data_IF_185254419728
#
_entry.id   IF_185254419728
#
_cell.length_a   1.000
_cell.length_b   1.000
_cell.length_c   1.000
_cell.angle_alpha   90.00
_cell.angle_beta   90.00
_cell.angle_gamma   90.00
#
_symmetry.space_group_name_H-M   'P 1'
#
loop_
_entity.id
_entity.type
_entity.pdbx_description
1 polymer ?
#
# COMPACT_ATOMS: atom_id res chain seq x y z
N UNK A 1 18.96 -8.68 -11.21
CA UNK A 1 18.52 -7.93 -9.73
C UNK A 1 16.90 -8.19 -9.57
N UNK A 2 16.42 -8.75 -8.60
CA UNK A 2 15.68 -8.68 -7.78
C UNK A 2 14.79 -7.33 -7.56
N UNK A 3 13.92 -6.98 -8.43
CA UNK A 3 13.35 -5.33 -8.44
C UNK A 3 11.91 -5.58 -7.76
N UNK A 4 10.86 -5.03 -7.13
CA UNK A 4 9.38 -4.70 -6.78
C UNK A 4 9.62 -2.99 -6.44
N UNK A 5 7.99 -2.99 -6.45
CA UNK A 5 7.75 -1.66 -6.28
C UNK A 5 6.57 -1.93 -5.12
N UNK A 6 6.61 -0.59 -4.36
CA UNK A 6 5.66 -1.63 -2.69
C UNK A 6 5.39 0.08 -2.46
N UNK A 7 4.14 0.09 -1.88
CA UNK A 7 3.70 1.40 -0.73
C UNK A 7 4.53 0.91 0.57
N UNK A 8 5.06 1.95 1.30
CA UNK A 8 6.02 1.62 2.13
C UNK A 8 5.52 2.26 3.99
N UNK A 9 4.91 1.40 4.63
CA UNK A 9 4.33 1.98 5.46
C UNK A 9 5.25 2.78 6.45
N UNK A 10 4.82 4.14 7.12
CA UNK A 10 5.13 4.93 8.09
C UNK A 10 5.55 4.13 9.38
N UNK A 11 6.50 4.90 10.25
CA UNK A 11 6.35 4.14 11.73
C UNK A 11 5.16 3.89 12.26
N UNK A 12 3.88 4.50 12.36
CA UNK A 12 2.68 4.08 13.35
C UNK A 12 1.82 3.27 12.41
N UNK A 13 1.90 3.04 11.20
CA UNK A 13 0.92 1.96 10.36
C UNK A 13 2.15 0.63 10.33
N UNK A 14 3.53 1.02 10.43
CA UNK A 14 4.00 -0.17 10.66
C UNK A 14 3.90 -1.01 12.05
N UNK A 15 4.09 0.01 12.69
CA UNK A 15 3.74 -0.98 14.29
C UNK A 15 2.48 -1.42 14.22
N UNK A 16 1.46 -1.05 13.78
CA UNK A 16 0.13 -1.67 14.36
C UNK A 16 -0.24 -2.87 13.00
N UNK A 17 0.32 -3.01 12.20
CA UNK A 17 0.29 -4.13 11.31
C UNK A 17 1.37 -4.89 12.01
N UNK A 18 2.49 -4.51 12.52
CA UNK A 18 3.28 -5.79 13.16
C UNK A 18 2.29 -6.53 14.53
N UNK A 19 1.61 -5.49 14.77
CA UNK A 19 0.81 -5.76 15.91
C UNK A 19 -0.68 -6.91 15.77
N UNK A 20 -1.01 -6.77 14.79
CA UNK A 20 -1.88 -7.31 14.00
C UNK A 20 -0.83 -8.74 14.09
N UNK A 21 0.16 -8.94 12.84
CA UNK A 21 1.18 -9.89 13.07
C UNK A 21 1.53 -10.51 14.24
N UNK A 22 1.82 -10.08 15.33
CA UNK A 22 2.35 -10.64 16.78
C UNK A 22 0.96 -11.19 17.05
N UNK A 23 -0.13 -10.44 16.97
CA UNK A 23 -1.52 -11.63 17.69
C UNK A 23 -2.32 -12.80 16.58
N UNK A 24 -2.04 -12.57 15.26
CA UNK A 24 -2.32 -13.32 14.43
C UNK A 24 -1.38 -14.87 14.52
N UNK A 25 0.07 -14.41 15.05
CA UNK A 25 0.99 -15.67 15.51
C UNK A 25 0.60 -16.28 16.43
N UNK A 26 0.32 -15.65 17.91
CA UNK A 26 -0.20 -16.27 18.77
C UNK A 26 -1.64 -17.51 18.61
N UNK A 27 -2.13 -17.39 17.44
CA UNK A 27 -3.43 -18.09 17.15
C UNK A 27 -2.76 -19.08 16.09
N UNK A 28 -2.47 -18.46 15.09
CA UNK A 28 -2.37 -18.91 13.74
C UNK A 28 -0.88 -20.00 13.32
N UNK A 29 0.30 -19.45 14.79
CA UNK A 29 1.36 -19.57 14.37
C UNK A 29 2.63 -19.27 13.35
N UNK A 30 3.03 -19.98 13.13
CA UNK A 30 4.11 -19.59 11.77
C UNK A 30 5.46 -18.20 12.42
N UNK A 31 5.54 -18.33 11.02
CA UNK A 31 6.50 -16.74 11.35
C UNK A 31 6.25 -15.49 11.09
N UNK A 32 6.22 -14.84 12.36
CA UNK A 32 6.30 -13.19 11.73
C UNK A 32 6.74 -12.49 10.99
N UNK A 33 6.89 -11.52 10.32
CA UNK A 33 7.53 -11.08 9.41
C UNK A 33 7.73 -10.24 10.42
N UNK A 34 9.42 -9.24 9.74
CA UNK A 34 9.75 -8.48 10.73
C UNK A 34 9.01 -6.82 10.14
N UNK A 35 8.75 -6.22 11.46
CA UNK A 35 8.21 -4.83 11.16
C UNK A 35 8.69 -4.04 9.71
N UNK A 36 10.09 -4.11 9.77
CA UNK A 36 10.63 -3.36 8.93
C UNK A 36 10.77 -3.75 7.20
N UNK A 37 9.52 -5.10 7.12
CA UNK A 37 9.77 -5.65 5.96
C UNK A 37 7.92 -5.30 5.49
N UNK A 38 7.34 -5.20 6.48
CA UNK A 38 6.00 -5.07 6.01
C UNK A 38 5.52 -3.90 4.98
N UNK A 39 5.14 -4.47 4.29
CA UNK A 39 4.79 -3.57 2.63
C UNK A 39 3.51 -4.12 2.00
N UNK A 40 3.20 -3.41 1.07
CA UNK A 40 2.12 -3.56 0.01
C UNK A 40 2.80 -3.97 -0.89
N UNK A 41 3.29 -5.02 -1.74
CA UNK A 41 3.32 -4.75 -3.03
C UNK A 41 2.79 -4.23 -4.39
N UNK A 42 3.13 -3.40 -5.20
CA UNK A 42 2.57 -2.67 -6.41
C UNK A 42 2.73 -3.89 -7.33
N UNK A 43 3.75 -3.90 -7.73
CA UNK A 43 4.27 -4.59 -8.65
C UNK A 43 5.57 -5.58 -8.27
N UNK A 44 5.59 -7.29 -8.86
CA UNK A 44 7.08 -7.62 -8.89
C UNK A 44 7.84 -8.00 -10.47
N UNK A 45 8.85 -6.75 -10.58
CA UNK A 45 9.59 -6.56 -11.70
C UNK A 45 10.54 -7.98 -12.29
N UNK A 46 10.62 -9.14 -11.43
CA UNK A 46 11.53 -10.03 -11.24
C UNK A 46 12.89 -9.62 -11.44
N UNK A 47 13.68 -10.16 -12.41
CA UNK A 47 14.89 -10.43 -12.65
C UNK A 47 14.87 -8.74 -13.42
N UNK A 48 15.85 -7.62 -13.11
CA UNK A 48 16.11 -6.50 -13.44
C UNK A 48 17.57 -6.70 -13.99
N UNK A 49 18.33 -6.21 -15.16
CA UNK A 49 19.60 -5.96 -15.34
C UNK A 49 19.31 -4.40 -14.81
N UNK A 50 20.68 -4.69 -14.16
CA UNK A 50 21.27 -3.09 -13.51
C UNK A 50 21.28 -2.09 -14.22
N UNK A 51 21.84 -2.83 -15.85
CA UNK A 51 21.87 -1.45 -16.55
C UNK A 51 20.86 -0.56 -17.16
N UNK A 52 19.53 -1.36 -16.95
CA UNK A 52 18.26 -0.56 -17.05
C UNK A 52 17.23 0.16 -15.86
N UNK A 53 18.31 0.20 -14.59
CA UNK A 53 17.60 0.74 -13.60
C UNK A 53 17.55 2.48 -13.31
N UNK A 54 18.37 3.10 -14.82
CA UNK A 54 17.83 4.27 -14.73
C UNK A 54 16.96 4.78 -14.95
N UNK A 55 16.36 3.87 -16.64
CA UNK A 55 15.45 3.40 -17.38
C UNK A 55 14.10 3.96 -16.41
N UNK A 56 13.96 2.66 -15.25
CA UNK A 56 13.16 2.28 -14.13
C UNK A 56 12.74 3.47 -13.92
N UNK A 57 14.01 4.49 -13.25
CA UNK A 57 13.85 5.59 -12.30
C UNK A 57 13.64 6.78 -12.94
N UNK A 58 13.55 6.91 -14.14
CA UNK A 58 12.99 8.00 -15.10
C UNK A 58 11.06 8.24 -15.11
N UNK A 59 11.08 6.67 -15.84
CA UNK A 59 9.53 6.07 -15.37
C UNK A 59 8.98 6.46 -14.45
N UNK A 60 9.73 6.24 -12.99
CA UNK A 60 8.80 6.49 -11.55
C UNK A 60 8.81 8.40 -11.69
N UNK A 61 9.55 8.89 -11.82
CA UNK A 61 9.75 9.82 -11.56
C UNK A 61 9.08 10.79 -12.53
N UNK A 62 8.29 10.10 -13.80
CA UNK A 62 7.23 10.77 -14.75
C UNK A 62 5.85 10.12 -14.25
N UNK A 63 5.59 9.16 -13.32
CA UNK A 63 4.66 8.81 -13.02
C UNK A 63 4.33 8.53 -11.54
N UNK A 64 3.94 10.22 -10.60
CA UNK A 64 3.55 10.29 -9.16
C UNK A 64 2.67 9.52 -8.75
N UNK A 65 2.22 9.30 -7.80
CA UNK A 65 1.22 9.00 -6.82
C UNK A 65 0.34 9.87 -6.59
N UNK A 66 -0.53 10.05 -6.87
CA UNK A 66 -1.82 11.06 -6.03
C UNK A 66 -2.24 10.27 -4.57
N UNK A 67 -1.89 11.29 -3.88
CA UNK A 67 -2.05 10.69 -2.26
C UNK A 67 -3.55 10.16 -2.18
N UNK A 68 -3.70 9.36 -1.42
CA UNK A 68 -5.18 8.49 -1.15
C UNK A 68 -4.54 7.75 0.47
N UNK A 69 -6.03 7.48 0.79
CA UNK A 69 -6.05 6.49 1.68
C UNK A 69 -6.18 4.94 1.81
N UNK A 70 -5.95 4.28 2.62
CA UNK A 70 -6.08 2.60 2.17
C UNK A 70 -6.37 2.76 4.08
N UNK A 71 -7.93 1.67 3.84
CA UNK A 71 -8.43 1.61 4.79
C UNK A 71 -7.83 -0.44 4.83
N UNK A 72 -7.04 -0.55 6.00
CA UNK A 72 -7.65 -2.05 6.09
C UNK A 72 -8.06 -2.72 7.22
N UNK A 73 -9.40 -3.11 7.08
CA UNK A 73 -10.36 -3.73 8.22
C UNK A 73 -10.78 -5.43 8.22
N UNK A 74 -9.74 -6.09 7.52
CA UNK A 74 -9.76 -7.62 7.47
C UNK A 74 -8.44 -8.39 7.62
N UNK A 75 -8.14 -9.42 8.43
CA UNK A 75 -7.43 -10.56 7.67
C UNK A 75 -7.76 -11.74 7.06
N UNK A 76 -7.31 -12.01 6.14
CA UNK A 76 -7.29 -13.07 4.79
C UNK A 76 -6.19 -14.36 5.30
N UNK A 77 -6.17 -15.21 4.61
CA UNK A 77 -5.35 -16.68 4.73
C UNK A 77 -5.29 -17.05 3.26
N UNK A 78 -4.22 -17.26 2.71
CA UNK A 78 -3.86 -18.10 1.33
C UNK A 78 -3.16 -19.67 2.04
N UNK A 79 -3.95 -20.69 1.73
CA UNK A 79 -3.89 -22.28 2.32
C UNK A 79 -2.33 -22.27 1.21
N UNK A 80 -2.56 -21.87 0.26
CA UNK A 80 -1.76 -22.98 -1.02
C UNK A 80 -0.15 -22.19 -0.16
N UNK A 81 -0.29 -20.92 0.15
CA UNK A 81 1.07 -20.14 0.55
C UNK A 81 1.15 -20.26 2.43
N UNK A 82 0.28 -20.45 2.73
CA UNK A 82 0.24 -20.48 4.27
C UNK A 82 0.81 -19.25 4.73
N UNK A 83 0.00 -18.18 3.57
CA UNK A 83 0.49 -16.42 3.96
C UNK A 83 -0.90 -15.82 5.04
N UNK A 84 -0.89 -15.71 6.13
CA UNK A 84 -2.09 -14.66 6.77
C UNK A 84 -1.47 -13.31 6.27
N UNK A 85 -2.62 -12.35 5.66
CA UNK A 85 -2.30 -10.97 5.37
C UNK A 85 -3.25 -9.99 5.85
N UNK A 86 -2.74 -8.51 6.16
CA UNK A 86 -3.81 -7.92 5.95
C UNK A 86 -4.65 -7.43 5.22
N UNK A 87 -6.04 -7.22 4.53
CA UNK A 87 -6.61 -6.43 2.99
C UNK A 87 -7.48 -5.58 3.41
N UNK A 88 -8.00 -4.82 2.30
CA UNK A 88 -8.44 -3.80 2.05
C UNK A 88 -9.55 -3.95 1.44
N UNK A 89 -10.65 -3.53 1.47
CA UNK A 89 -12.26 -4.02 1.00
C UNK A 89 -12.56 -3.18 -0.67
N UNK A 90 -11.41 -2.23 -0.79
CA UNK A 90 -11.91 -1.59 -1.84
C UNK A 90 -10.18 -0.95 -2.20
N UNK A 91 -9.99 -0.80 -3.62
CA UNK A 91 -8.50 -0.59 -4.09
C UNK A 91 -8.99 0.61 -4.31
N UNK A 92 -8.20 1.82 -4.34
CA UNK A 92 -8.24 3.37 -4.95
C UNK A 92 -7.92 3.22 -6.24
N UNK A 93 -8.86 3.92 -6.91
CA UNK A 93 -8.41 3.66 -8.56
C UNK A 93 -8.14 4.64 -8.83
N UNK A 94 -7.06 5.51 -7.96
CA UNK A 94 -6.07 6.19 -8.24
C UNK A 94 -4.66 5.48 -8.37
N UNK A 95 -4.64 4.44 -7.27
CA UNK A 95 -3.31 3.75 -7.40
C UNK A 95 -3.20 2.25 -8.38
N UNK A 96 -4.46 1.90 -8.95
CA UNK A 96 -4.88 1.17 -9.80
C UNK A 96 -4.19 1.92 -11.55
N UNK A 97 -4.27 2.95 -11.17
CA UNK A 97 -3.97 3.75 -12.97
C UNK A 97 -2.64 4.27 -12.17
N UNK A 98 -1.65 4.46 -11.66
CA UNK A 98 -0.66 4.56 -11.34
C UNK A 98 0.26 3.39 -11.73
N UNK A 99 -0.30 1.77 -11.35
CA UNK A 99 -0.03 1.01 -11.24
C UNK A 99 0.15 0.75 -12.98
N UNK A 100 -1.00 0.75 -12.97
CA UNK A 100 -0.80 0.57 -14.91
C UNK A 100 -0.19 1.23 -15.76
N UNK A 101 -0.19 2.57 -15.56
CA UNK A 101 0.64 3.12 -16.26
C UNK A 101 2.22 3.17 -16.10
N UNK A 102 2.67 3.09 -14.83
CA UNK A 102 4.22 2.63 -14.88
C UNK A 102 4.28 1.33 -15.58
N UNK A 103 3.53 0.02 -15.45
CA UNK A 103 3.58 -0.92 -16.36
C UNK A 103 3.36 -0.78 -17.46
N UNK A 104 2.40 0.23 -18.08
CA UNK A 104 2.57 0.11 -19.83
C UNK A 104 3.51 0.85 -20.15
N UNK A 105 4.31 2.27 -19.56
CA UNK A 105 5.92 2.36 -19.43
C UNK A 105 6.65 1.31 -19.63
N UNK A 106 6.97 0.44 -18.73
CA UNK A 106 7.83 -0.69 -18.44
C UNK A 106 7.76 -1.20 -19.53
N UNK A 107 6.86 -1.57 -20.07
CA UNK A 107 6.51 -2.68 -21.31
C UNK A 107 6.87 -2.20 -22.65
N UNK A 108 6.93 -0.49 -22.53
CA UNK A 108 7.31 0.17 -23.72
C UNK A 108 8.69 0.14 -24.08
N UNK A 109 9.64 -0.40 -23.14
CA UNK A 109 10.88 -0.50 -23.35
C UNK A 109 11.42 -1.58 -23.22
N UNK A 110 10.57 -2.48 -24.17
CA UNK A 110 11.27 -3.87 -24.06
C UNK A 110 11.02 -4.96 -23.01
N UNK A 111 10.85 -4.32 -21.87
CA UNK A 111 10.77 -5.47 -20.58
C UNK A 111 9.33 -6.39 -20.27
N UNK A 112 9.89 -7.73 -19.85
CA UNK A 112 8.85 -8.80 -19.80
C UNK A 112 8.18 -8.09 -18.64
N UNK A 113 6.66 -8.03 -18.53
CA UNK A 113 5.56 -8.18 -17.57
C UNK A 113 4.81 -8.76 -16.96
N UNK A 114 4.84 -9.67 -16.42
CA UNK A 114 4.04 -10.77 -15.91
C UNK A 114 2.55 -9.68 -14.72
N UNK A 115 1.61 -9.97 -16.03
CA UNK A 115 -0.14 -9.18 -14.96
C UNK A 115 -0.34 -10.42 -14.56
N UNK A 116 -0.46 -10.31 -13.02
CA UNK A 116 -1.21 -10.51 -12.16
C UNK A 116 -2.48 -9.81 -11.68
N UNK A 117 -3.83 -10.26 -11.33
CA UNK A 117 -4.68 -9.67 -10.13
C UNK A 117 -4.16 -8.85 -9.61
N UNK A 118 -4.44 -7.37 -9.21
CA UNK A 118 -4.20 -6.91 -8.56
C UNK A 118 -5.05 -6.55 -7.01
N UNK A 119 -4.26 -7.44 -5.58
CA UNK A 119 -4.80 -7.59 -4.79
C UNK A 119 -4.38 -6.95 -3.67
N UNK A 120 -4.70 -5.82 -3.33
CA UNK A 120 -3.96 -4.78 -1.88
C UNK A 120 -4.07 -5.32 -0.82
N UNK A 121 -2.53 -6.15 -0.31
CA UNK A 121 -2.03 -6.70 1.15
C UNK A 121 -1.56 -6.34 1.32
N UNK A 122 -1.13 -6.69 3.13
CA UNK A 122 0.56 -6.51 3.42
C UNK A 122 0.49 -7.83 3.96
N UNK A 123 1.63 -8.66 3.74
CA UNK A 123 1.98 -10.12 4.46
C UNK A 123 2.48 -9.84 5.57
N UNK A 124 1.64 -10.49 6.78
CA UNK A 124 2.23 -10.61 8.03
C UNK A 124 2.48 -11.60 8.83
N UNK A 125 1.83 -12.81 8.35
CA UNK A 125 2.59 -14.33 8.54
C UNK A 125 3.21 -15.15 7.43
N UNK A 126 4.51 -15.48 7.18
CA UNK A 126 4.00 -16.62 6.02
C UNK A 126 4.98 -18.21 7.38
N UNK A 127 4.31 -19.22 6.90
CA UNK A 127 4.73 -20.50 7.20
C UNK A 127 2.89 -20.78 8.69
N UNK A 128 2.28 -20.07 8.07
CA UNK A 128 1.00 -20.34 9.15
C UNK A 128 0.14 -21.39 9.12
N UNK A 129 -0.27 -21.85 10.40
CA UNK A 129 -0.57 -23.35 10.04
C UNK A 129 -2.44 -23.00 9.94
N UNK A 130 -2.75 -22.31 9.92
CA UNK A 130 -4.60 -22.21 9.51
C UNK A 130 -4.71 -20.64 9.82
N UNK A 131 -5.62 -20.23 9.56
CA UNK A 131 -6.65 -18.90 9.13
C UNK A 131 -7.05 -18.20 10.24
N UNK A 132 -7.09 -17.37 10.40
CA UNK A 132 -7.46 -16.43 12.04
C UNK A 132 -9.30 -16.61 12.03
N UNK A 133 -8.98 -17.28 13.42
CA UNK A 133 -10.88 -17.42 13.50
C UNK A 133 -11.20 -16.17 13.95
N UNK A 134 -11.29 -14.98 13.90
CA UNK A 134 -11.60 -13.38 14.13
C UNK A 134 -10.88 -13.06 12.61
N UNK A 135 -10.89 -13.00 11.72
CA UNK A 135 -11.08 -11.78 10.71
C UNK A 135 -11.24 -10.45 10.68
N UNK A 136 -11.61 -9.80 11.60
CA UNK A 136 -12.46 -8.30 11.61
C UNK A 136 -11.29 -7.52 12.48
N UNK A 137 -10.06 -7.28 12.95
CA UNK A 137 -9.30 -6.50 13.69
C UNK A 137 -10.37 -4.75 13.56
N UNK A 138 -9.82 -4.18 14.53
CA UNK A 138 -9.77 -2.60 14.45
C UNK A 138 -9.41 -1.94 13.08
N UNK A 139 -10.37 -1.43 12.17
CA UNK A 139 -9.68 -0.78 10.89
C UNK A 139 -8.16 0.20 11.48
N UNK A 140 -7.12 -0.12 10.13
CA UNK A 140 -6.39 0.49 9.99
C UNK A 140 -6.17 1.28 8.89
N UNK A 141 -6.13 2.56 9.53
CA UNK A 141 -6.03 3.73 7.97
C UNK A 141 -4.86 4.39 8.08
N UNK A 142 -4.52 4.14 6.19
CA UNK A 142 -2.65 4.64 6.35
C UNK A 142 -3.19 5.29 4.89
N UNK A 143 -2.31 6.45 5.20
CA UNK A 143 -2.24 7.35 4.39
C UNK A 143 -1.30 7.33 3.46
N UNK A 144 -1.12 7.42 2.30
CA UNK A 144 -0.12 7.40 0.81
C UNK A 144 0.09 8.15 0.29
N UNK A 145 1.27 8.59 0.32
CA UNK A 145 1.69 9.53 -0.85
C UNK A 145 2.68 9.48 -1.83
N UNK A 146 3.30 7.98 -1.53
CA UNK A 146 3.99 7.95 -2.89
C UNK A 146 4.67 6.34 -2.74
N UNK A 147 5.37 5.63 -3.68
CA UNK A 147 5.74 4.28 -3.58
C UNK A 147 7.25 4.16 -3.60
N UNK A 148 7.87 2.95 -3.46
CA UNK A 148 9.37 2.71 -3.00
C UNK A 148 10.04 2.17 -4.46
N UNK A 149 10.87 2.38 -4.97
CA UNK A 149 11.43 0.87 -5.64
C UNK A 149 12.47 -0.20 -4.52
N UNK A 150 12.27 -1.24 -4.39
CA UNK A 150 12.78 -2.09 -3.75
C UNK A 150 14.03 -3.17 -4.49
N UNK A 151 14.71 -3.76 -3.74
CA UNK A 151 15.77 -4.65 -4.20
C UNK A 151 15.46 -5.97 -3.33
N UNK A 152 15.22 -6.98 -3.96
CA UNK A 152 15.26 -8.25 -2.85
C UNK A 152 16.59 -8.69 -2.88
N UNK A 153 17.63 -8.94 -1.84
CA UNK A 153 18.50 -9.24 -2.19
C UNK A 153 18.54 -10.95 -0.98
N UNK A 154 18.43 -12.45 -1.95
CA UNK A 154 18.28 -13.35 -1.04
C UNK A 154 19.29 -13.68 -0.79
N UNK A 155 18.80 -13.81 1.10
CA UNK A 155 19.73 -14.25 2.02
C UNK A 155 19.69 -15.80 2.55
N UNK A 156 20.46 -16.36 3.28
CA UNK A 156 19.91 -17.78 4.23
C UNK A 156 18.56 -17.29 4.78
N UNK A 157 19.17 -16.28 5.82
CA UNK A 157 18.02 -15.91 6.59
C UNK A 157 16.23 -15.67 6.24
N UNK A 158 16.31 -15.57 4.65
CA UNK A 158 14.89 -14.44 3.96
C UNK A 158 15.71 -13.73 3.49
N UNK A 159 14.84 -13.00 2.58
CA UNK A 159 15.05 -11.50 1.68
C UNK A 159 15.40 -10.73 2.79
N UNK A 160 16.59 -9.92 1.91
CA UNK A 160 16.76 -8.33 2.72
C UNK A 160 16.46 -7.55 1.61
N UNK A 161 15.74 -6.63 2.08
CA UNK A 161 15.32 -5.69 1.22
C UNK A 161 15.51 -3.81 1.55
N UNK A 162 16.32 -3.53 0.17
CA UNK A 162 16.99 -2.26 0.42
C UNK A 162 16.03 -1.56 -0.64
N UNK A 163 15.59 -0.48 -0.02
CA UNK A 163 14.97 0.79 -0.83
C UNK A 163 16.29 1.37 -1.94
N UNK A 164 16.07 0.96 -3.50
CA UNK A 164 16.39 2.10 -3.84
C UNK A 164 16.17 3.64 -4.36
N UNK A 165 15.10 3.47 -4.16
CA UNK A 165 14.09 5.42 -4.65
C UNK A 165 13.00 4.69 -4.42
N UNK A 166 12.98 6.27 -3.63
CA UNK A 166 10.99 6.71 -3.35
C UNK A 166 10.96 7.75 -4.15
N UNK A 167 9.18 7.88 -4.76
CA UNK A 167 8.65 9.18 -5.28
C UNK A 167 7.44 8.98 -4.79
N UNK A 168 7.22 10.30 -4.15
CA UNK A 168 6.16 10.49 -4.21
C UNK A 168 4.99 11.33 -4.87
N UNK A 169 3.94 11.50 -4.85
CA UNK A 169 3.29 12.12 -5.08
C UNK A 169 3.24 14.17 -4.64
N UNK A 170 3.17 14.64 -5.95
CA UNK A 170 2.52 16.25 -5.03
C UNK A 170 0.97 15.97 -5.60
N UNK A 171 0.03 16.74 -4.60
CA UNK A 171 -0.80 17.32 -5.39
C UNK A 171 -0.93 18.32 -5.98
N UNK A 172 -1.26 18.13 -7.80
CA UNK A 172 -1.64 19.49 -7.98
C UNK A 172 -2.33 20.21 -7.45
N UNK A 173 -0.94 21.64 -7.75
CA UNK A 173 -1.76 22.99 -6.94
C UNK A 173 -3.26 23.48 -7.06
N UNK A 174 -3.98 23.13 -6.32
CA UNK A 174 -5.35 23.68 -6.98
C UNK A 174 -6.60 22.95 -6.03
N UNK A 175 -6.08 22.34 -5.07
CA UNK A 175 -7.50 21.39 -4.49
C UNK A 175 -8.03 22.82 -3.23
N UNK A 176 -7.96 23.92 -3.20
CA UNK A 176 -8.78 24.43 -2.50
C UNK A 176 -10.38 23.61 -2.38
N UNK A 177 -10.39 23.61 -0.88
CA UNK A 177 -11.95 23.06 -0.55
C UNK A 177 -12.21 24.31 -0.32
N UNK A 178 -13.47 24.73 -0.84
CA UNK A 178 -14.44 25.86 -0.27
C UNK A 178 -14.56 25.35 0.21
N UNK A 179 -14.61 25.89 1.64
CA UNK A 179 -16.14 25.84 2.83
C UNK A 179 -16.35 26.56 2.45
N UNK A 180 -18.10 26.25 2.22
CA UNK A 180 -19.18 27.51 2.18
C UNK A 180 -19.62 27.02 3.76
N UNK A 181 -19.06 28.22 4.52
CA UNK A 181 -19.37 28.50 5.76
C UNK A 181 -21.29 28.91 5.81
N UNK A 182 -21.96 28.49 6.02
CA UNK A 182 -23.34 29.27 6.15
C UNK A 182 -23.92 29.53 7.59
N UNK A 183 -22.94 31.02 7.68
CA UNK A 183 -23.62 31.54 9.29
C UNK A 183 -25.10 31.61 9.47
N UNK A 184 -25.99 31.26 9.86
CA UNK A 184 -27.48 31.17 9.92
C UNK A 184 -27.34 32.51 11.58
N UNK A 185 -27.34 34.25 10.77
CA UNK A 185 -27.83 35.12 12.00
C UNK A 185 -29.36 34.75 12.28
N UNK A 186 -29.54 34.85 13.46
CA UNK A 186 -30.82 34.68 13.98
C UNK A 186 -30.89 36.25 13.55
N UNK A 187 -32.62 36.78 13.15
CA UNK A 187 -33.05 37.89 13.58
C UNK A 187 -34.23 37.65 13.75
N UNK A 188 -34.81 38.19 15.22
CA UNK A 188 -36.09 37.89 15.93
C UNK A 188 -36.81 39.22 14.99
N UNK A 189 -37.84 39.40 14.75
CA UNK A 189 -38.84 40.21 14.14
C UNK A 189 -40.47 40.09 15.21
N UNK A 190 -41.22 40.34 15.49
CA UNK A 190 -42.38 40.65 16.28
C UNK A 190 -43.48 40.65 15.45
N UNK A 191 -44.43 39.90 15.90
CA UNK A 191 -45.94 39.78 15.26
C UNK A 191 -46.65 40.36 16.29
N UNK A 192 -47.19 41.35 16.12
CA UNK A 192 -48.42 42.09 16.92
C UNK A 192 -49.85 41.69 15.48
N UNK A 193 -50.92 42.05 15.53
CA UNK A 193 -52.29 41.73 15.19
C UNK A 193 -52.61 40.20 15.08
N UNK A 194 -53.92 39.61 15.74
CA UNK A 194 -54.78 40.81 16.79
C UNK A 194 -55.98 39.53 17.53
#
# INVERSE_FOLDING_TARGET
MRLFLALWPGPGVREQLHAWAVSAHAECGGRVLRAQTLHLTLVFLDEVDPARLPVLLALMQRTPLAPFTLTFDHLGYWSDRKIVWAGAPAVPDSLVATRDTLLSQWRATGARVVTQSFRPHVSLLRHARRAPSDPYPRPLVWHCDGYVLVHSVRTPRGPHYRVLAEHRGTLPDGFFSTSTEKSAIATTQYGIFG
#
